data_IF_367318008318
#
_entry.id   IF_367318008318
#
_cell.length_a   1.000
_cell.length_b   1.000
_cell.length_c   1.000
_cell.angle_alpha   90.00
_cell.angle_beta   90.00
_cell.angle_gamma   90.00
#
_symmetry.space_group_name_H-M   'P 1'
#
loop_
_entity.id
_entity.type
_entity.pdbx_description
1 polymer ?
#
# COMPACT_ATOMS: atom_id res chain seq x y z
N UNK A 1 -29.73 57.83 57.05
CA UNK A 1 -29.02 56.40 56.83
C UNK A 1 -29.05 56.03 55.39
N UNK A 2 -27.62 56.65 55.12
CA UNK A 2 -27.48 56.67 53.91
C UNK A 2 -26.67 54.98 53.26
N UNK A 3 -27.35 54.16 52.40
CA UNK A 3 -26.67 53.23 52.22
C UNK A 3 -26.87 54.02 50.71
N UNK A 4 -25.70 54.48 50.35
CA UNK A 4 -25.31 55.40 49.50
C UNK A 4 -25.52 54.33 47.88
N UNK A 5 -25.81 55.09 46.77
CA UNK A 5 -26.07 54.90 45.57
C UNK A 5 -24.81 54.07 45.39
N UNK A 6 -23.70 54.73 45.55
CA UNK A 6 -22.37 54.02 45.49
C UNK A 6 -22.54 52.40 45.67
N UNK A 7 -22.71 51.54 47.08
CA UNK A 7 -23.14 50.72 47.51
C UNK A 7 -23.97 49.85 46.41
N UNK A 8 -25.14 50.51 46.00
CA UNK A 8 -25.76 49.56 45.13
C UNK A 8 -25.27 48.98 43.69
N UNK A 9 -24.28 49.95 43.51
CA UNK A 9 -23.95 50.68 42.05
C UNK A 9 -22.58 49.65 42.67
N UNK A 10 -22.53 49.56 43.21
CA UNK A 10 -20.66 48.64 43.62
C UNK A 10 -21.41 47.10 43.66
N UNK A 11 -22.21 46.95 44.32
CA UNK A 11 -23.31 45.36 43.88
C UNK A 11 -23.64 44.96 42.72
N UNK A 12 -24.06 45.82 42.05
CA UNK A 12 -24.45 45.77 40.76
C UNK A 12 -23.29 45.52 39.87
N UNK A 13 -22.30 47.03 40.30
CA UNK A 13 -21.21 46.70 39.29
C UNK A 13 -20.20 45.30 38.93
N UNK A 14 -20.04 44.93 40.73
CA UNK A 14 -19.56 43.57 41.16
C UNK A 14 -20.58 42.62 40.33
N UNK A 15 -21.64 42.42 40.18
CA UNK A 15 -22.56 41.00 39.86
C UNK A 15 -22.29 41.03 38.19
N UNK A 16 -22.39 42.55 37.81
CA UNK A 16 -22.08 42.45 36.46
C UNK A 16 -20.74 42.01 35.97
N UNK A 17 -19.95 42.43 36.96
CA UNK A 17 -18.07 41.91 36.69
C UNK A 17 -18.00 41.14 36.63
N UNK A 18 -18.40 39.75 37.40
CA UNK A 18 -18.81 38.53 37.65
C UNK A 18 -19.44 37.54 36.77
N UNK A 19 -20.58 38.49 36.19
CA UNK A 19 -20.78 37.78 34.92
C UNK A 19 -20.30 37.60 33.90
N UNK A 20 -19.35 38.82 33.58
CA UNK A 20 -18.69 39.05 32.42
C UNK A 20 -17.21 38.29 32.83
N UNK A 21 -16.77 38.26 33.61
CA UNK A 21 -15.44 37.40 34.09
C UNK A 21 -15.69 35.70 33.85
N UNK A 22 -17.10 35.32 34.25
CA UNK A 22 -17.72 33.69 34.05
C UNK A 22 -18.02 33.79 32.53
N UNK A 23 -18.54 34.63 31.95
CA UNK A 23 -18.52 34.60 30.58
C UNK A 23 -17.10 34.42 29.63
N UNK A 24 -16.10 35.06 30.38
CA UNK A 24 -15.25 34.71 29.33
C UNK A 24 -14.25 33.29 29.80
N UNK A 25 -14.44 32.95 31.02
CA UNK A 25 -14.01 31.88 31.42
C UNK A 25 -14.75 30.78 30.96
N UNK A 26 -15.77 30.79 30.75
CA UNK A 26 -16.97 30.07 29.58
C UNK A 26 -16.80 30.00 28.15
N UNK A 27 -16.14 30.88 27.63
CA UNK A 27 -15.85 31.02 26.32
C UNK A 27 -14.21 30.25 26.19
N UNK A 28 -12.93 30.48 27.23
CA UNK A 28 -11.96 29.91 27.13
C UNK A 28 -12.60 28.55 27.87
N UNK A 29 -13.46 28.36 28.68
CA UNK A 29 -13.09 26.33 28.98
C UNK A 29 -13.80 26.01 26.87
N UNK A 30 -14.73 26.61 26.63
CA UNK A 30 -15.09 26.12 25.17
C UNK A 30 -13.99 26.45 24.30
N UNK A 31 -13.65 26.74 24.37
CA UNK A 31 -11.81 27.16 23.19
C UNK A 31 -10.98 25.92 23.45
N UNK A 32 -10.85 25.74 24.98
CA UNK A 32 -9.65 24.78 25.35
C UNK A 32 -10.84 23.69 25.08
N UNK A 33 -11.72 23.34 25.40
CA UNK A 33 -12.52 21.82 25.13
C UNK A 33 -12.34 21.31 23.87
N UNK A 34 -13.22 22.23 22.83
CA UNK A 34 -13.41 22.38 21.34
C UNK A 34 -11.73 21.69 20.36
N UNK A 35 -10.81 22.45 20.88
CA UNK A 35 -9.45 22.35 20.29
C UNK A 35 -8.78 21.06 21.09
N UNK A 36 -8.96 20.69 22.40
CA UNK A 36 -8.63 19.30 22.16
C UNK A 36 -9.64 18.49 21.38
N UNK A 37 -11.09 18.59 21.23
CA UNK A 37 -11.85 17.18 20.54
C UNK A 37 -11.37 17.46 19.08
N UNK A 38 -11.36 18.69 18.57
CA UNK A 38 -10.35 18.50 17.50
C UNK A 38 -8.75 17.98 17.17
N UNK A 39 -8.34 17.72 18.30
CA UNK A 39 -6.89 17.21 18.43
C UNK A 39 -7.33 15.97 18.53
N UNK A 40 -8.11 14.87 19.08
CA UNK A 40 -8.74 14.27 19.42
C UNK A 40 -9.05 13.76 17.77
N UNK A 41 -9.76 13.99 17.38
CA UNK A 41 -10.38 13.59 15.76
C UNK A 41 -9.33 13.45 15.29
N UNK A 42 -8.15 14.64 14.93
CA UNK A 42 -7.57 14.76 14.03
C UNK A 42 -6.47 13.47 14.47
N UNK A 43 -6.21 12.97 15.73
CA UNK A 43 -5.45 12.21 16.01
C UNK A 43 -6.04 10.80 15.51
N UNK A 44 -7.28 10.75 16.18
CA UNK A 44 -7.84 9.59 15.48
C UNK A 44 -7.83 9.00 14.43
N UNK A 45 -8.17 10.52 13.52
CA UNK A 45 -7.72 10.24 11.73
C UNK A 45 -7.14 9.70 10.88
N UNK A 46 -5.84 10.00 11.81
CA UNK A 46 -4.71 9.87 11.25
C UNK A 46 -4.04 8.73 11.73
N UNK A 47 -4.16 8.06 12.96
CA UNK A 47 -4.02 6.69 13.44
C UNK A 47 -4.80 6.02 12.20
N UNK A 48 -5.83 6.00 11.96
CA UNK A 48 -6.84 4.82 11.12
C UNK A 48 -6.22 5.01 9.95
N UNK A 49 -5.83 6.24 9.26
CA UNK A 49 -5.14 6.36 7.90
C UNK A 49 -3.82 5.53 7.56
N UNK A 50 -3.19 5.71 8.64
CA UNK A 50 -1.18 5.24 8.85
C UNK A 50 -2.07 3.30 8.82
N UNK A 51 -3.07 2.94 9.79
CA UNK A 51 -3.63 1.85 9.79
C UNK A 51 -3.53 0.76 8.70
N UNK A 52 -4.92 1.96 7.68
CA UNK A 52 -5.34 1.53 6.48
C UNK A 52 -3.85 1.08 5.42
N UNK A 53 -3.03 1.99 5.45
CA UNK A 53 -1.61 2.10 4.73
C UNK A 53 -1.03 1.08 4.61
N UNK A 54 -0.14 0.70 5.92
CA UNK A 54 0.18 -0.43 6.53
C UNK A 54 -0.65 -2.08 6.03
N UNK A 55 -1.58 -1.81 6.55
CA UNK A 55 -2.46 -3.04 5.99
C UNK A 55 -2.68 -3.56 4.31
N UNK A 56 -2.80 -2.40 3.93
CA UNK A 56 -2.73 -2.29 2.08
C UNK A 56 -1.27 -2.92 1.62
N UNK A 57 0.18 -2.35 2.14
CA UNK A 57 1.36 -2.43 1.72
C UNK A 57 1.51 -3.86 2.22
N UNK A 58 1.24 -4.41 3.37
CA UNK A 58 1.29 -5.58 4.09
C UNK A 58 0.37 -6.85 2.64
N UNK A 59 -0.79 -6.61 2.15
CA UNK A 59 -1.19 -7.29 1.79
C UNK A 59 -1.03 -7.41 0.28
N UNK A 60 -0.73 -6.18 -0.31
CA UNK A 60 0.51 -6.09 -1.78
C UNK A 60 1.97 -7.36 -1.48
N UNK A 61 2.68 -6.46 -0.93
CA UNK A 61 3.82 -7.56 -0.45
C UNK A 61 3.96 -9.23 -0.43
N UNK A 62 2.64 -9.92 0.26
CA UNK A 62 2.44 -11.13 0.82
C UNK A 62 2.15 -11.71 -0.63
N UNK A 63 1.03 -10.85 -1.73
CA UNK A 63 0.63 -11.55 -2.97
C UNK A 63 1.70 -11.59 -3.65
N UNK A 64 2.68 -10.17 -3.59
CA UNK A 64 4.11 -10.12 -4.79
C UNK A 64 5.30 -11.25 -4.32
N UNK A 65 5.11 -11.51 -3.39
CA UNK A 65 5.96 -12.72 -2.64
C UNK A 65 5.24 -14.02 -3.14
N UNK A 66 3.75 -14.21 -2.64
CA UNK A 66 3.40 -15.38 -2.79
C UNK A 66 3.71 -15.39 -5.24
N UNK A 67 3.16 -14.93 -5.89
CA UNK A 67 3.51 -14.61 -7.23
C UNK A 67 5.37 -15.14 -7.62
N UNK A 68 6.04 -14.64 -6.70
CA UNK A 68 7.56 -14.86 -7.02
C UNK A 68 7.62 -16.25 -6.65
N UNK A 69 7.07 -16.79 -5.80
CA UNK A 69 7.38 -17.99 -5.31
C UNK A 69 7.06 -19.33 -5.94
N UNK A 70 5.74 -18.87 -6.63
CA UNK A 70 4.64 -19.65 -7.52
C UNK A 70 6.15 -19.49 -8.38
N UNK A 71 6.57 -18.49 -9.29
CA UNK A 71 7.27 -18.77 -10.85
C UNK A 71 8.34 -19.04 -10.19
N UNK A 72 9.25 -18.72 -9.20
CA UNK A 72 10.89 -19.68 -8.49
C UNK A 72 10.19 -20.72 -8.56
N UNK A 73 9.29 -21.50 -8.47
CA UNK A 73 8.89 -23.14 -8.68
C UNK A 73 8.80 -23.53 -10.06
N UNK A 74 8.31 -22.49 -11.38
CA UNK A 74 8.01 -22.96 -12.39
C UNK A 74 9.55 -22.54 -12.75
N UNK A 75 10.11 -21.78 -12.86
CA UNK A 75 11.44 -21.92 -12.83
C UNK A 75 12.18 -23.21 -12.71
N UNK A 76 12.31 -23.72 -11.44
CA UNK A 76 12.95 -25.14 -11.20
C UNK A 76 12.18 -26.44 -11.70
N UNK A 77 11.40 -26.00 -12.05
CA UNK A 77 10.70 -27.36 -12.65
C UNK A 77 10.87 -27.27 -13.69
N UNK A 78 10.85 -25.74 -14.64
CA UNK A 78 11.52 -26.08 -16.26
C UNK A 78 13.01 -26.51 -16.63
N UNK A 79 13.67 -26.48 -15.29
CA UNK A 79 14.79 -26.88 -15.44
C UNK A 79 15.55 -28.16 -15.17
N UNK A 80 13.93 -28.53 -15.05
CA UNK A 80 14.18 -30.23 -14.40
C UNK A 80 13.47 -31.14 -15.36
N UNK A 81 14.18 -31.95 -16.62
CA UNK A 81 14.02 -32.18 -18.07
C UNK A 81 12.62 -33.38 -17.83
N UNK A 82 12.58 -33.97 -16.41
CA UNK A 82 12.35 -35.31 -16.14
C UNK A 82 10.32 -35.01 -15.94
N UNK A 83 9.69 -34.29 -16.18
CA UNK A 83 8.43 -33.97 -16.12
C UNK A 83 7.62 -33.47 -17.25
N UNK A 84 7.21 -34.23 -17.84
CA UNK A 84 5.69 -34.27 -19.24
C UNK A 84 4.79 -34.54 -18.24
N UNK A 85 4.47 -34.36 -17.33
CA UNK A 85 3.27 -33.76 -15.70
C UNK A 85 3.51 -32.09 -16.14
N UNK A 86 4.19 -31.90 -16.21
CA UNK A 86 4.33 -29.99 -15.87
C UNK A 86 3.35 -29.19 -16.27
N UNK A 87 3.19 -29.42 -17.77
CA UNK A 87 2.21 -28.40 -18.38
C UNK A 87 1.51 -28.07 -18.31
N UNK A 88 -0.08 -28.92 -17.35
CA UNK A 88 -1.21 -28.48 -16.58
C UNK A 88 -0.65 -27.71 -15.99
N UNK A 89 0.19 -28.07 -14.99
CA UNK A 89 1.02 -27.15 -13.80
C UNK A 89 1.16 -25.85 -14.34
N UNK A 90 1.85 -25.70 -14.93
CA UNK A 90 2.63 -24.70 -15.14
C UNK A 90 1.58 -23.25 -15.79
N UNK A 91 0.41 -23.78 -16.79
CA UNK A 91 -0.66 -23.24 -17.24
C UNK A 91 -1.85 -23.21 -15.81
N UNK A 92 -2.01 -24.04 -15.05
CA UNK A 92 -2.12 -23.39 -13.16
C UNK A 92 -1.61 -22.58 -13.06
N UNK A 93 -0.62 -22.20 -12.99
CA UNK A 93 0.02 -21.42 -12.33
C UNK A 93 0.13 -20.09 -12.72
N UNK A 94 0.21 -19.72 -13.49
CA UNK A 94 0.14 -18.49 -14.82
C UNK A 94 -0.90 -18.09 -14.51
N UNK A 95 -2.16 -18.91 -14.98
CA UNK A 95 -3.56 -18.51 -14.46
C UNK A 95 -3.48 -17.72 -12.78
N UNK A 96 -3.58 -18.80 -12.36
CA UNK A 96 -3.45 -18.38 -11.10
C UNK A 96 -2.24 -16.86 -10.55
N UNK A 97 -1.41 -17.21 -11.23
CA UNK A 97 -0.52 -15.83 -10.92
C UNK A 97 -1.31 -14.38 -11.92
N UNK A 98 -1.70 -14.78 -12.77
CA UNK A 98 -2.43 -13.71 -13.65
C UNK A 98 -3.85 -13.07 -12.65
N UNK A 99 -4.58 -13.93 -12.07
CA UNK A 99 -5.66 -13.54 -11.07
C UNK A 99 -4.99 -12.63 -9.84
N UNK A 100 -4.05 -13.00 -9.41
CA UNK A 100 -3.33 -12.44 -8.34
C UNK A 100 -2.48 -11.08 -9.08
N UNK A 101 -2.25 -11.14 -10.55
CA UNK A 101 -1.89 -9.75 -11.13
C UNK A 101 -3.14 -8.87 -11.06
N UNK A 102 -3.78 -9.24 -11.55
CA UNK A 102 -5.34 -8.25 -12.02
C UNK A 102 -5.83 -7.45 -10.27
N UNK A 103 -5.85 -8.79 -9.16
CA UNK A 103 -5.88 -8.20 -7.76
C UNK A 103 -5.03 -7.30 -7.08
N UNK A 104 -3.69 -7.06 -7.74
CA UNK A 104 -2.78 -6.49 -7.58
C UNK A 104 -3.05 -5.08 -8.31
N UNK A 105 -3.61 -5.01 -9.57
CA UNK A 105 -3.66 -3.87 -10.15
C UNK A 105 -4.87 -3.02 -9.69
N UNK A 106 -5.69 -3.82 -8.84
CA UNK A 106 -7.04 -3.29 -8.80
C UNK A 106 -6.84 -1.68 -8.01
N UNK A 107 -7.79 -0.62 -7.48
CA UNK A 107 -7.70 0.26 -7.59
C UNK A 107 -7.56 0.68 -6.14
N UNK A 108 -7.03 -0.05 -5.01
CA UNK A 108 -7.25 0.26 -3.68
C UNK A 108 -6.06 1.14 -3.66
N UNK A 109 -5.41 1.83 -4.67
CA UNK A 109 -4.00 2.50 -4.20
C UNK A 109 -4.45 3.83 -4.49
N UNK A 110 -5.54 4.67 -4.60
CA UNK A 110 -6.12 5.59 -4.57
C UNK A 110 -6.73 5.91 -2.95
N UNK A 111 -7.18 5.38 -1.92
CA UNK A 111 -7.35 5.37 -0.74
C UNK A 111 -5.76 5.43 -0.03
N UNK A 112 -4.68 5.35 -0.35
CA UNK A 112 -4.09 5.39 0.02
C UNK A 112 -3.06 6.83 0.16
N UNK A 113 -3.00 7.05 -0.84
CA UNK A 113 -2.68 8.43 -1.49
C UNK A 113 -3.06 9.69 0.06
N UNK A 114 -4.27 9.36 0.81
CA UNK A 114 -4.62 10.04 1.23
C UNK A 114 -3.39 10.08 3.24
N UNK A 115 -2.43 9.25 3.00
CA UNK A 115 -1.31 9.03 4.09
C UNK A 115 -0.69 10.70 3.76
N UNK A 116 -0.42 10.67 2.61
CA UNK A 116 0.33 12.23 2.31
C UNK A 116 -0.14 13.46 3.05
N UNK A 117 -1.60 13.81 3.11
CA UNK A 117 -2.41 14.71 3.68
C UNK A 117 -2.16 14.83 5.36
N UNK A 118 -1.79 13.90 5.83
CA UNK A 118 -1.85 13.94 7.37
C UNK A 118 -0.55 13.92 8.18
N UNK A 119 0.40 13.19 7.40
CA UNK A 119 1.72 12.95 7.90
C UNK A 119 2.90 13.56 7.07
N UNK A 120 3.38 14.51 7.61
CA UNK A 120 4.90 15.34 6.91
C UNK A 120 6.16 13.66 6.29
N UNK A 121 5.96 13.05 5.50
CA UNK A 121 6.57 11.90 5.18
C UNK A 121 7.38 12.70 4.36
N UNK A 122 8.44 13.23 5.54
CA UNK A 122 9.88 14.22 5.07
C UNK A 122 10.78 12.37 4.48
N UNK A 123 10.02 12.55 3.38
CA UNK A 123 11.26 11.31 2.70
C UNK A 123 11.17 11.39 0.99
N UNK A 124 12.03 12.87 0.62
CA UNK A 124 12.45 12.31 -1.29
C UNK A 124 13.16 11.09 -1.19
N UNK A 125 13.63 10.59 -0.76
CA UNK A 125 14.43 9.40 -0.79
C UNK A 125 14.25 8.13 -0.48
N UNK A 126 12.82 8.04 -0.18
CA UNK A 126 12.35 6.18 0.45
C UNK A 126 11.29 6.25 -0.12
N UNK A 127 10.07 7.11 -0.30
CA UNK A 127 9.05 6.77 -1.23
C UNK A 127 8.37 8.00 -2.14
N UNK A 128 8.82 7.85 -3.20
CA UNK A 128 9.12 9.29 -4.52
C UNK A 128 8.15 8.51 -5.61
N UNK A 129 8.05 9.42 -6.03
CA UNK A 129 6.96 9.50 -7.53
C UNK A 129 7.96 8.72 -8.73
N UNK A 130 9.01 8.37 -8.20
CA UNK A 130 9.99 7.51 -9.29
C UNK A 130 9.69 5.63 -8.48
N UNK A 131 9.61 5.72 -7.34
CA UNK A 131 9.45 4.06 -6.86
C UNK A 131 8.08 3.88 -7.53
N UNK A 132 6.99 5.03 -7.16
CA UNK A 132 5.78 4.46 -7.87
C UNK A 132 5.77 3.99 -9.58
N UNK A 133 6.52 5.21 -10.58
CA UNK A 133 6.73 4.25 -11.50
C UNK A 133 7.33 3.36 -11.64
N UNK A 134 8.54 3.17 -10.97
CA UNK A 134 9.16 1.79 -10.70
C UNK A 134 8.27 0.34 -11.11
N UNK A 135 7.24 0.81 -9.79
CA UNK A 135 6.51 -0.38 -9.54
C UNK A 135 5.52 -0.55 -10.56
N UNK A 136 4.81 0.44 -11.19
CA UNK A 136 4.11 0.26 -12.51
C UNK A 136 4.72 -0.10 -13.91
N UNK A 137 6.50 -0.14 -14.03
CA UNK A 137 6.78 -0.28 -14.91
C UNK A 137 6.95 -1.93 -14.31
N UNK A 138 7.37 -2.48 -13.54
CA UNK A 138 7.92 -3.85 -13.07
C UNK A 138 6.33 -4.45 -13.25
N UNK A 139 5.51 -4.25 -12.53
CA UNK A 139 3.97 -4.79 -12.96
C UNK A 139 3.61 -5.11 -14.24
N UNK A 140 3.90 -3.79 -15.05
CA UNK A 140 3.83 -4.07 -16.71
C UNK A 140 4.27 -5.03 -17.15
N UNK A 141 5.76 -4.81 -16.94
CA UNK A 141 6.70 -5.68 -17.43
C UNK A 141 6.34 -7.36 -17.31
N UNK A 142 6.23 -7.34 -16.01
CA UNK A 142 5.41 -8.85 -15.17
C UNK A 142 4.47 -9.39 -16.33
N UNK A 143 3.29 -8.24 -16.37
CA UNK A 143 1.92 -8.63 -17.15
C UNK A 143 2.43 -8.62 -19.00
N UNK A 144 3.64 -8.07 -19.28
CA UNK A 144 3.73 -8.15 -20.45
C UNK A 144 4.66 -9.93 -20.74
N UNK A 145 5.51 -10.16 -19.65
CA UNK A 145 5.93 -11.27 -19.60
C UNK A 145 5.13 -12.23 -19.86
N UNK A 146 4.06 -12.51 -18.66
CA UNK A 146 3.61 -13.20 -18.29
C UNK A 146 2.32 -13.62 -19.89
N UNK A 147 1.87 -12.85 -20.62
CA UNK A 147 0.93 -12.54 -21.59
C UNK A 147 1.56 -13.31 -22.58
N UNK A 148 3.12 -13.27 -22.80
CA UNK A 148 4.03 -13.80 -23.88
C UNK A 148 4.18 -15.60 -23.24
N UNK A 149 4.00 -15.92 -22.09
CA UNK A 149 4.51 -17.13 -21.80
C UNK A 149 3.23 -18.00 -22.08
N UNK A 150 2.05 -17.06 -21.59
CA UNK A 150 0.77 -17.86 -22.49
C UNK A 150 0.77 -18.16 -23.71
N UNK A 151 1.31 -17.06 -24.72
CA UNK A 151 1.41 -17.72 -25.86
C UNK A 151 1.67 -18.42 -26.11
N UNK A 152 3.34 -18.43 -25.91
CA UNK A 152 4.34 -19.74 -26.31
C UNK A 152 3.76 -21.05 -25.79
N UNK A 153 3.22 -20.98 -24.21
CA UNK A 153 2.63 -22.06 -24.34
C UNK A 153 1.27 -22.49 -25.02
N UNK A 154 0.39 -21.58 -26.08
CA UNK A 154 -0.04 -22.02 -26.40
C UNK A 154 -0.12 -22.71 -27.88
N UNK A 155 1.08 -22.19 -28.20
CA UNK A 155 1.93 -22.49 -29.41
C UNK A 155 2.52 -24.12 -29.29
N UNK A 156 3.24 -24.36 -28.34
CA UNK A 156 3.49 -25.04 -27.47
C UNK A 156 2.92 -26.38 -28.15
N UNK A 157 1.36 -26.16 -27.06
CA UNK A 157 0.47 -27.35 -26.82
C UNK A 157 -0.38 -27.62 -28.09
N UNK A 158 -0.17 -26.31 -29.33
CA UNK A 158 -0.97 -26.44 -30.49
C UNK A 158 0.06 -27.61 -31.38
N UNK A 159 1.42 -27.32 -30.82
CA UNK A 159 2.25 -27.66 -32.30
C UNK A 159 2.80 -29.53 -31.77
N UNK A 160 2.53 -29.50 -29.97
CA UNK A 160 2.22 -30.73 -30.22
C UNK A 160 1.18 -32.38 -30.60
N UNK A 161 0.09 -30.97 -30.20
CA UNK A 161 -1.34 -31.62 -31.02
C UNK A 161 -1.27 -32.18 -31.96
N UNK A 162 -0.07 -31.39 -33.40
CA UNK A 162 -0.31 -31.47 -34.56
C UNK A 162 1.25 -32.53 -34.98
N UNK A 163 1.91 -32.87 -33.86
CA UNK A 163 2.63 -33.81 -34.09
C UNK A 163 4.06 -33.05 -34.85
N UNK A 164 3.87 -31.92 -34.54
CA UNK A 164 5.46 -31.01 -35.07
C UNK A 164 6.01 -30.51 -33.94
N UNK A 165 7.22 -31.89 -33.68
CA UNK A 165 8.00 -31.69 -32.53
C UNK A 165 8.99 -30.39 -32.23
N UNK A 166 9.49 -30.12 -34.07
CA UNK A 166 10.24 -28.68 -33.98
C UNK A 166 9.70 -27.92 -33.78
N UNK A 167 8.57 -27.40 -34.00
CA UNK A 167 7.29 -26.13 -33.20
C UNK A 167 7.34 -26.02 -31.68
N UNK A 168 7.10 -27.27 -31.38
CA UNK A 168 7.13 -27.41 -29.71
C UNK A 168 8.31 -27.40 -29.07
N UNK A 169 9.11 -27.40 -29.38
CA UNK A 169 10.93 -27.44 -28.86
C UNK A 169 11.30 -25.80 -28.92
N UNK A 170 11.22 -25.40 -30.33
CA UNK A 170 11.10 -24.05 -30.47
C UNK A 170 9.96 -23.11 -29.63
N UNK A 171 8.91 -23.79 -29.02
CA UNK A 171 8.17 -22.82 -28.07
C UNK A 171 8.31 -22.93 -27.02
N UNK A 172 9.18 -24.16 -26.32
CA UNK A 172 9.73 -24.25 -24.89
C UNK A 172 11.32 -23.54 -24.68
N UNK A 173 11.88 -23.22 -26.23
CA UNK A 173 13.01 -22.99 -25.91
C UNK A 173 12.59 -21.33 -25.67
N UNK A 174 11.67 -20.44 -25.71
CA UNK A 174 11.14 -19.52 -25.71
C UNK A 174 10.45 -19.05 -24.52
N UNK A 175 9.70 -19.93 -23.96
CA UNK A 175 9.25 -20.01 -22.35
C UNK A 175 10.52 -20.12 -21.51
N UNK A 176 11.24 -20.81 -21.87
CA UNK A 176 12.93 -20.93 -20.90
C UNK A 176 13.07 -19.77 -20.77
N UNK A 177 13.56 -18.97 -21.97
CA UNK A 177 14.23 -17.12 -22.06
C UNK A 177 13.64 -16.32 -21.11
N UNK A 178 11.89 -16.65 -21.65
CA UNK A 178 11.09 -15.48 -20.81
C UNK A 178 11.09 -15.38 -19.26
N UNK A 179 10.54 -17.03 -19.04
CA UNK A 179 10.65 -17.16 -17.45
C UNK A 179 11.16 -16.54 -16.50
N UNK A 180 12.64 -16.56 -16.57
CA UNK A 180 13.51 -15.72 -16.11
C UNK A 180 13.08 -14.03 -15.73
N UNK A 181 12.97 -13.67 -16.65
CA UNK A 181 12.77 -12.06 -16.96
C UNK A 181 11.50 -11.79 -16.44
N UNK A 182 11.08 -12.94 -16.50
CA UNK A 182 9.31 -12.67 -15.54
C UNK A 182 9.44 -12.54 -14.30
N UNK A 183 9.90 -13.34 -13.54
CA UNK A 183 10.74 -13.77 -12.35
C UNK A 183 11.13 -12.51 -11.60
N UNK A 184 12.02 -12.12 -12.58
CA UNK A 184 13.18 -10.68 -11.96
C UNK A 184 12.17 -9.47 -12.27
N UNK A 185 11.07 -9.10 -12.76
CA UNK A 185 10.64 -8.04 -12.65
C UNK A 185 9.76 -8.19 -11.50
N UNK A 186 9.36 -9.31 -11.23
CA UNK A 186 8.41 -9.72 -9.79
C UNK A 186 9.16 -9.84 -8.90
N UNK A 187 10.24 -9.88 -8.91
CA UNK A 187 11.26 -9.79 -7.64
C UNK A 187 11.83 -8.45 -7.66
N UNK A 188 12.44 -7.83 -8.51
CA UNK A 188 11.98 -5.61 -8.62
C UNK A 188 10.52 -5.08 -7.68
N UNK A 189 9.70 -5.87 -8.50
CA UNK A 189 8.48 -5.45 -7.53
C UNK A 189 8.58 -5.40 -6.32
N UNK A 190 8.37 -7.03 -5.88
CA UNK A 190 8.59 -7.32 -4.05
C UNK A 190 9.30 -6.44 -3.42
N UNK A 191 10.92 -5.86 -3.82
CA UNK A 191 11.66 -6.01 -3.12
C UNK A 191 11.42 -3.69 -3.39
N UNK A 192 11.03 -2.96 -3.99
CA UNK A 192 10.36 -1.84 -4.15
C UNK A 192 9.29 -1.92 -3.05
N UNK A 193 8.35 -2.60 -3.00
CA UNK A 193 7.24 -3.11 -1.86
C UNK A 193 8.02 -3.45 -0.63
N UNK A 194 8.62 -3.80 -0.38
CA UNK A 194 9.78 -4.46 1.17
C UNK A 194 10.41 -2.72 1.19
N UNK A 195 11.33 -2.57 0.45
CA UNK A 195 11.69 -1.03 0.76
C UNK A 195 10.78 0.02 1.18
N UNK A 196 9.62 0.42 0.86
CA UNK A 196 8.40 1.82 0.93
C UNK A 196 7.66 0.65 2.18
N UNK A 197 7.52 -0.35 2.10
CA UNK A 197 7.35 -0.91 3.70
C UNK A 197 7.81 -0.95 5.09
N UNK A 198 9.21 -0.75 5.18
CA UNK A 198 10.31 -0.52 5.93
C UNK A 198 10.56 1.07 6.08
N UNK A 199 10.46 1.88 4.86
CA UNK A 199 10.40 3.13 5.43
C UNK A 199 8.46 3.30 6.05
N UNK A 200 7.80 2.99 5.60
CA UNK A 200 6.32 3.37 6.64
C UNK A 200 6.26 3.02 7.64
N UNK A 201 7.44 2.07 8.24
CA UNK A 201 7.43 1.52 9.29
C UNK A 201 8.02 2.24 10.08
N UNK A 202 9.04 2.88 9.22
CA UNK A 202 9.74 3.79 10.31
C UNK A 202 9.32 5.31 10.70
N UNK A 203 8.12 5.29 9.67
CA UNK A 203 7.34 6.67 9.92
C UNK A 203 6.45 7.08 11.01
N UNK A 204 5.75 5.18 11.07
CA UNK A 204 4.88 4.77 12.14
C UNK A 204 5.75 4.83 12.99
N UNK A 205 6.71 4.23 13.56
CA UNK A 205 7.56 4.27 14.87
C UNK A 205 8.16 5.87 14.87
N UNK A 206 8.30 6.75 14.05
CA UNK A 206 8.42 8.22 14.28
C UNK A 206 6.97 9.14 14.78
N UNK A 207 5.76 8.60 14.43
CA UNK A 207 5.19 8.68 14.89
C UNK A 207 4.48 8.31 16.24
N UNK A 208 4.78 7.16 16.55
CA UNK A 208 4.39 6.53 17.59
C UNK A 208 5.23 7.17 19.03
N UNK A 209 6.10 7.37 18.59
CA UNK A 209 7.47 8.61 19.57
C UNK A 209 7.07 9.87 19.88
N UNK A 210 6.76 10.04 18.39
CA UNK A 210 6.03 11.40 19.02
C UNK A 210 4.85 12.09 19.33
N UNK A 211 4.20 10.72 19.28
CA UNK A 211 2.90 10.86 20.01
C UNK A 211 3.03 10.29 21.51
N UNK A 212 4.24 9.86 21.89
CA UNK A 212 4.51 9.19 23.29
C UNK A 212 5.25 9.57 24.28
N UNK A 213 5.46 11.02 23.95
CA UNK A 213 5.86 12.57 24.21
C UNK A 213 4.43 13.30 24.16
#
# INVERSE_FOLDING_TARGET
MDITLSSIVGFLGGSLLTLIVKEVLNQINKKIDYNRDLNKITYQRKLQIAENAIAYYWTYLNKAIEIQKSVETLVKAAENEESEQDIDFIEQMLVKNSQLMEELGSHKYYDINSIHLYFDLDDSDKWNEEDLTNLYECLAEARFHNINLQEWLKIHNHSNENHNDQGAEHAWSQIELILPKYTNSLKSFADILKRNRVAMLASINKIKEDIGK
#
